data_IF_893883701171
#
_entry.id   IF_893883701171
#
_cell.length_a   1.000
_cell.length_b   1.000
_cell.length_c   1.000
_cell.angle_alpha   90.00
_cell.angle_beta   90.00
_cell.angle_gamma   90.00
#
_symmetry.space_group_name_H-M   'P 1'
#
loop_
_entity.id
_entity.type
_entity.pdbx_description
1 polymer ?
#
# COMPACT_ATOMS: atom_id res chain seq x y z
N UNK A 1 6.30 22.74 7.54
CA UNK A 1 5.77 21.31 8.05
C UNK A 1 5.64 21.49 9.39
N UNK A 2 4.01 20.90 9.60
CA UNK A 2 3.80 20.96 11.09
C UNK A 2 4.01 19.94 11.67
N UNK A 3 4.28 20.38 13.00
CA UNK A 3 5.10 19.33 13.52
C UNK A 3 3.79 18.49 14.55
N UNK A 4 2.60 18.94 14.66
CA UNK A 4 1.36 18.32 15.30
C UNK A 4 0.84 17.13 14.72
N UNK A 5 1.31 16.56 13.19
CA UNK A 5 1.10 15.35 12.75
C UNK A 5 0.95 13.90 13.58
N UNK A 6 0.41 13.21 14.02
CA UNK A 6 0.54 12.21 14.83
C UNK A 6 0.17 10.58 14.07
N UNK A 7 1.18 9.87 13.90
CA UNK A 7 0.97 8.71 13.17
C UNK A 7 0.80 8.01 14.20
N UNK A 8 -0.49 7.06 14.45
CA UNK A 8 -0.68 5.46 15.39
C UNK A 8 -0.35 4.55 14.15
N UNK A 9 1.17 4.00 14.54
CA UNK A 9 0.98 2.60 14.10
C UNK A 9 0.74 1.32 15.34
N UNK A 10 -0.37 0.85 14.89
CA UNK A 10 -0.69 -0.83 15.74
C UNK A 10 0.54 -1.69 15.93
N UNK A 11 1.03 -1.94 17.26
CA UNK A 11 1.73 -2.87 17.01
C UNK A 11 1.56 -4.09 17.15
N UNK A 12 0.23 -4.46 16.46
CA UNK A 12 -0.12 -6.22 16.20
C UNK A 12 0.37 -6.35 14.93
N UNK A 13 0.62 -5.31 14.21
CA UNK A 13 0.87 -5.31 12.35
C UNK A 13 2.72 -5.23 12.30
N UNK A 14 3.52 -5.33 13.30
CA UNK A 14 5.71 -4.79 13.20
C UNK A 14 5.60 -5.91 12.71
N UNK A 15 6.76 -5.62 11.91
CA UNK A 15 7.21 -6.60 10.82
C UNK A 15 8.70 -7.33 12.26
N UNK A 16 8.82 -8.49 12.48
CA UNK A 16 9.98 -8.72 13.86
C UNK A 16 11.47 -7.91 13.78
N UNK A 17 11.74 -7.45 12.02
CA UNK A 17 13.15 -6.86 11.87
C UNK A 17 13.14 -5.26 11.67
N UNK A 18 11.61 -4.73 12.03
CA UNK A 18 12.01 -3.38 12.72
C UNK A 18 12.06 -3.08 13.76
N UNK A 19 11.95 -4.11 14.67
CA UNK A 19 12.48 -4.17 16.02
C UNK A 19 13.84 -4.59 16.52
N UNK A 20 14.74 -4.96 15.41
CA UNK A 20 16.30 -5.21 15.11
C UNK A 20 16.03 -7.00 15.95
N UNK A 21 15.06 -7.62 15.67
CA UNK A 21 15.05 -8.76 16.04
C UNK A 21 14.81 -9.27 17.72
N UNK A 22 14.32 -8.09 18.15
CA UNK A 22 14.15 -7.87 19.75
C UNK A 22 12.52 -8.28 20.10
N UNK A 23 11.74 -9.08 18.96
CA UNK A 23 10.54 -8.82 19.24
C UNK A 23 9.69 -7.67 19.98
N UNK A 24 10.12 -6.28 20.11
CA UNK A 24 9.09 -5.27 20.59
C UNK A 24 9.60 -4.34 19.61
N UNK A 25 8.53 -3.56 19.11
CA UNK A 25 8.44 -2.46 18.20
C UNK A 25 8.58 -1.09 18.60
N UNK A 26 8.57 -1.02 20.32
CA UNK A 26 9.18 0.28 21.10
C UNK A 26 10.65 0.15 21.55
N UNK A 27 11.65 -0.96 21.28
CA UNK A 27 12.68 -0.97 21.70
C UNK A 27 13.97 -0.41 20.78
N UNK A 28 13.29 0.66 19.86
CA UNK A 28 13.88 1.35 18.87
C UNK A 28 13.13 1.48 17.92
N UNK A 29 12.81 2.64 19.07
CA UNK A 29 11.41 3.99 18.59
C UNK A 29 11.69 4.78 17.21
N UNK A 30 12.86 4.98 16.96
CA UNK A 30 13.23 5.78 15.55
C UNK A 30 13.57 4.72 14.64
N UNK A 31 13.57 2.90 14.64
CA UNK A 31 13.34 2.81 13.68
C UNK A 31 11.64 2.10 13.37
N UNK A 32 11.24 2.15 14.09
CA UNK A 32 9.30 1.93 13.82
C UNK A 32 9.00 3.17 13.24
N UNK A 33 9.34 4.09 13.95
CA UNK A 33 9.14 5.86 13.07
C UNK A 33 9.36 5.91 11.53
N UNK A 34 11.24 4.91 11.42
CA UNK A 34 11.69 5.04 10.26
C UNK A 34 10.68 4.01 9.51
N UNK A 35 10.24 2.60 9.76
CA UNK A 35 9.37 1.92 9.05
C UNK A 35 7.93 2.37 8.62
N UNK A 36 7.48 3.16 9.46
CA UNK A 36 6.10 3.95 9.17
C UNK A 36 6.00 4.96 8.14
N UNK A 37 7.21 5.41 8.31
CA UNK A 37 7.10 5.87 7.21
C UNK A 37 8.00 6.04 5.97
N UNK A 38 9.02 5.03 5.93
CA UNK A 38 9.44 4.30 4.88
C UNK A 38 8.54 3.52 3.78
N UNK A 39 7.47 3.19 4.06
CA UNK A 39 6.73 2.65 2.53
C UNK A 39 7.11 3.38 1.25
N UNK A 40 8.19 3.14 0.43
CA UNK A 40 8.82 3.24 -1.00
C UNK A 40 9.49 4.58 -0.70
N UNK A 41 10.88 4.42 -0.77
CA UNK A 41 11.52 5.74 -0.83
C UNK A 41 11.62 6.82 0.42
N UNK A 42 11.30 6.49 1.08
CA UNK A 42 11.28 7.35 2.07
C UNK A 42 12.20 8.93 2.27
N UNK A 43 11.71 9.58 1.80
CA UNK A 43 13.01 11.22 1.84
C UNK A 43 11.91 12.00 0.62
N UNK A 44 12.50 12.99 -0.40
CA UNK A 44 12.42 13.87 -0.93
C UNK A 44 11.57 13.44 -2.09
N UNK A 45 12.17 12.13 -2.73
CA UNK A 45 11.96 11.59 -4.08
C UNK A 45 10.92 10.50 -3.54
N UNK A 46 9.73 10.37 -2.79
CA UNK A 46 9.01 9.68 -2.64
C UNK A 46 7.64 9.83 -3.75
N UNK A 47 7.75 10.71 -4.55
CA UNK A 47 6.85 10.59 -5.68
C UNK A 47 7.71 10.00 -7.10
N UNK A 48 8.64 9.68 -7.12
CA UNK A 48 9.02 9.40 -8.33
C UNK A 48 9.31 7.77 -8.40
N UNK A 49 8.57 7.16 -6.89
CA UNK A 49 8.52 5.73 -6.23
C UNK A 49 8.12 4.90 -7.92
N UNK A 50 8.74 3.64 -7.79
CA UNK A 50 7.93 2.76 -9.23
C UNK A 50 8.20 1.35 -8.53
N UNK A 51 7.22 1.13 -9.45
CA UNK A 51 6.11 -0.10 -9.02
C UNK A 51 4.71 -0.50 -9.53
N UNK A 52 4.24 -1.55 -8.86
CA UNK A 52 2.68 -1.83 -8.94
C UNK A 52 1.94 -1.22 -8.17
N UNK A 53 0.97 0.04 -8.05
CA UNK A 53 0.29 0.34 -7.17
C UNK A 53 -1.18 0.08 -7.86
N UNK A 54 -2.00 -0.65 -6.57
CA UNK A 54 -3.20 -0.50 -6.93
C UNK A 54 -4.64 0.60 -5.84
N UNK A 55 -4.76 0.95 -6.72
CA UNK A 55 -5.87 2.05 -6.14
C UNK A 55 -7.24 1.83 -6.24
N UNK A 56 -7.91 2.20 -5.05
CA UNK A 56 -9.37 2.89 -4.97
C UNK A 56 -9.64 3.67 -4.78
N UNK A 57 -10.84 4.39 -4.98
CA UNK A 57 -11.76 5.44 -4.40
C UNK A 57 -12.86 5.40 -4.07
N UNK A 58 -13.31 6.17 -3.52
CA UNK A 58 -14.80 6.07 -2.74
C UNK A 58 -15.77 6.32 -3.81
N UNK A 59 -15.65 6.75 -5.30
CA UNK A 59 -16.01 6.89 -6.49
C UNK A 59 -16.73 5.11 -6.82
N UNK A 60 -16.00 4.71 -6.35
CA UNK A 60 -15.64 3.02 -7.22
C UNK A 60 -14.65 2.71 -7.77
N UNK A 61 -13.89 3.68 -8.01
CA UNK A 61 -12.89 3.51 -9.70
C UNK A 61 -11.90 3.41 -8.71
N UNK A 62 -11.39 1.86 -9.49
CA UNK A 62 -9.71 1.46 -9.61
C UNK A 62 -9.18 1.79 -10.41
N UNK A 63 -7.54 1.77 -10.38
CA UNK A 63 -6.38 1.54 -11.09
C UNK A 63 -5.35 1.14 -10.99
N UNK A 64 -5.01 0.57 -11.43
CA UNK A 64 -3.01 0.06 -10.97
C UNK A 64 -2.31 1.31 -12.23
N UNK A 65 -1.21 2.09 -11.54
CA UNK A 65 -0.15 2.82 -11.81
C UNK A 65 0.97 2.23 -11.92
N UNK A 66 1.97 2.69 -12.80
CA UNK A 66 3.40 2.19 -12.38
C UNK A 66 4.62 2.97 -11.04
N UNK A 67 3.56 4.34 -10.61
CA UNK A 67 4.33 4.68 -10.07
C UNK A 67 3.14 5.38 -8.40
N UNK A 68 3.89 5.87 -7.72
CA UNK A 68 3.47 6.02 -6.81
C UNK A 68 2.21 7.55 -6.71
N UNK A 69 2.89 8.50 -7.74
CA UNK A 69 1.81 9.35 -7.99
C UNK A 69 0.55 9.23 -8.37
N UNK A 70 0.52 7.89 -9.31
CA UNK A 70 -0.89 7.42 -9.86
C UNK A 70 -1.29 8.02 -11.30
N UNK A 71 -0.24 8.98 -11.94
CA UNK A 71 -0.24 9.46 -13.03
C UNK A 71 0.13 8.28 -14.41
N UNK A 72 0.80 7.59 -13.96
CA UNK A 72 0.97 6.83 -14.60
C UNK A 72 0.08 5.43 -15.30
N UNK A 73 -0.99 5.63 -15.46
CA UNK A 73 -2.38 4.50 -15.08
C UNK A 73 -1.89 3.39 -16.52
N UNK A 74 -2.02 2.36 -15.91
CA UNK A 74 -1.96 1.07 -16.77
C UNK A 74 -2.92 0.12 -16.63
N UNK A 75 -3.91 0.67 -16.30
CA UNK A 75 -5.22 -0.10 -16.19
C UNK A 75 -6.48 0.19 -15.40
N UNK A 76 -7.68 0.31 -14.76
CA UNK A 76 -8.61 0.96 -15.10
C UNK A 76 -9.88 0.64 -14.84
N UNK A 77 -10.92 0.59 -13.81
CA UNK A 77 -12.71 0.51 -14.27
C UNK A 77 -12.83 0.70 -13.21
N UNK A 78 -13.83 0.01 -12.71
CA UNK A 78 -15.09 0.33 -11.96
C UNK A 78 -15.38 -0.88 -10.96
N UNK A 79 -15.97 -0.53 -9.88
CA UNK A 79 -16.28 -1.74 -8.93
C UNK A 79 -17.83 -0.64 -8.04
N UNK A 80 -18.79 -1.55 -7.64
CA UNK A 80 -19.57 -0.95 -6.61
C UNK A 80 -18.99 -0.37 -5.30
N UNK A 81 -18.66 0.73 -4.98
CA UNK A 81 -18.43 0.95 -3.71
C UNK A 81 -19.44 1.52 -2.63
N UNK A 82 -19.56 1.64 -1.34
CA UNK A 82 -20.38 1.90 -0.68
C UNK A 82 -19.65 2.37 0.25
N UNK A 83 -20.51 4.09 1.14
CA UNK A 83 -20.08 4.42 1.94
C UNK A 83 -19.72 3.59 3.28
N UNK A 84 -19.10 3.98 4.30
CA UNK A 84 -18.61 3.22 5.31
C UNK A 84 -18.43 1.60 4.95
N UNK A 85 -18.07 1.27 4.56
CA UNK A 85 -17.79 -0.31 4.25
C UNK A 85 -16.22 -0.59 4.21
N UNK A 86 -16.24 -1.57 4.96
CA UNK A 86 -14.50 -2.49 4.90
C UNK A 86 -14.46 -3.43 3.81
N UNK A 87 -13.21 -2.77 2.91
CA UNK A 87 -12.91 -3.64 1.76
C UNK A 87 -11.53 -4.90 2.04
N UNK A 88 -11.45 -5.48 1.37
CA UNK A 88 -10.30 -6.68 1.33
C UNK A 88 -10.01 -6.45 -0.41
N UNK A 89 -9.08 -5.83 0.07
CA UNK A 89 -8.07 -5.56 -1.04
C UNK A 89 -7.15 -6.74 -1.41
N UNK A 90 -6.78 -7.48 -2.71
CA UNK A 90 -5.62 -8.76 -3.36
C UNK A 90 -4.83 -8.40 -4.44
N UNK A 91 -3.81 -8.21 -4.73
CA UNK A 91 -3.05 -7.94 -5.56
C UNK A 91 -2.22 -8.98 -6.15
N UNK A 92 -1.98 -9.52 -6.72
CA UNK A 92 -1.21 -10.79 -7.35
C UNK A 92 -0.38 -10.20 -8.40
N UNK A 93 0.58 -10.17 -8.47
CA UNK A 93 1.98 -10.03 -8.95
C UNK A 93 2.83 -11.07 -9.31
N UNK A 94 2.81 -11.51 -10.79
CA UNK A 94 3.34 -12.83 -11.47
C UNK A 94 4.21 -12.25 -12.51
N UNK A 95 5.32 -11.98 -12.36
CA UNK A 95 6.81 -11.62 -13.30
C UNK A 95 6.15 -10.07 -13.57
N UNK A 96 5.77 -9.90 -15.16
CA UNK A 96 5.40 -8.73 -15.61
C UNK A 96 3.73 -8.58 -15.74
N UNK A 97 2.86 -9.55 -14.38
CA UNK A 97 1.57 -9.41 -15.01
C UNK A 97 1.22 -9.01 -13.48
N UNK A 98 -0.25 -8.58 -13.37
CA UNK A 98 -0.79 -8.18 -12.16
C UNK A 98 -2.47 -8.83 -12.45
N UNK A 99 -2.63 -8.98 -11.08
CA UNK A 99 -4.44 -8.90 -11.35
C UNK A 99 -4.68 -8.40 -9.92
N UNK A 100 -5.69 -7.66 -9.87
CA UNK A 100 -6.59 -7.19 -8.85
C UNK A 100 -7.75 -7.44 -8.36
N UNK A 101 -8.01 -7.71 -7.15
CA UNK A 101 -9.68 -7.82 -6.70
C UNK A 101 -9.82 -6.79 -5.55
N UNK A 102 -11.11 -6.89 -5.65
CA UNK A 102 -12.14 -6.54 -3.98
C UNK A 102 -13.20 -7.11 -3.67
N UNK A 103 -12.75 -7.48 -2.38
CA UNK A 103 -13.97 -8.44 -1.65
C UNK A 103 -13.55 -10.20 -2.55
N UNK A 104 -12.76 -10.34 -2.79
CA UNK A 104 -12.29 -11.87 -3.48
C UNK A 104 -13.26 -12.03 -5.09
N UNK A 105 -13.48 -10.99 -5.45
CA UNK A 105 -13.99 -10.51 -6.97
C UNK A 105 -13.10 -10.09 -7.10
N UNK A 106 -12.83 -10.88 -8.78
CA UNK A 106 -11.25 -9.65 -9.31
C UNK A 106 -11.70 -8.88 -10.46
N UNK A 107 -11.35 -7.78 -9.91
CA UNK A 107 -11.48 -6.55 -11.59
C UNK A 107 -10.74 -6.53 -11.93
N UNK A 108 -9.57 -7.23 -12.26
CA UNK A 108 -9.02 -7.47 -13.70
C UNK A 108 -8.48 -8.92 -14.09
N UNK A 109 -7.31 -9.02 -14.88
CA UNK A 109 -7.20 -10.67 -15.36
C UNK A 109 -5.84 -10.12 -15.78
N UNK A 110 -4.22 -10.54 -15.32
CA UNK A 110 -3.33 -10.07 -16.22
C UNK A 110 -2.49 -9.30 -16.63
N UNK A 111 -2.79 -8.18 -15.98
CA UNK A 111 -2.89 -6.62 -16.18
C UNK A 111 -1.21 -6.74 -16.57
N UNK A 112 -0.61 -6.35 -17.81
CA UNK A 112 0.28 -5.95 -17.95
C UNK A 112 1.61 -5.01 -17.63
N UNK A 113 2.33 -4.96 -16.62
CA UNK A 113 3.01 -4.31 -15.50
C UNK A 113 4.61 -4.55 -16.08
N UNK A 114 5.80 -3.85 -14.77
CA UNK A 114 6.96 -3.71 -15.06
C UNK A 114 7.09 -4.76 -14.44
N UNK A 115 8.12 -5.26 -14.55
CA UNK A 115 9.30 -6.54 -14.18
C UNK A 115 10.32 -5.37 -12.91
N UNK A 116 9.91 -6.47 -11.59
CA UNK A 116 11.06 -6.08 -10.59
C UNK A 116 10.92 -6.35 -9.21
N UNK A 117 11.49 -6.10 -8.41
CA UNK A 117 11.46 -6.89 -6.80
C UNK A 117 11.46 -5.50 -5.83
N UNK A 118 10.69 -5.44 -4.99
CA UNK A 118 10.60 -4.30 -3.79
C UNK A 118 9.97 -4.76 -2.80
N UNK A 119 9.51 -3.99 -2.20
CA UNK A 119 8.69 -3.70 -0.61
C UNK A 119 7.28 -3.89 -1.09
N UNK A 120 6.62 -4.36 -0.54
CA UNK A 120 5.32 -4.16 -0.20
C UNK A 120 4.44 -3.23 0.46
N UNK A 121 3.54 -2.48 0.50
CA UNK A 121 3.09 -1.27 1.16
C UNK A 121 1.52 -1.23 1.00
N UNK A 122 1.00 -0.21 2.00
CA UNK A 122 -0.02 0.29 1.77
C UNK A 122 -0.24 1.67 2.12
N UNK A 123 -1.45 2.62 1.57
CA UNK A 123 -1.90 4.14 2.32
C UNK A 123 -2.36 4.24 1.47
N UNK A 124 -2.42 6.16 1.90
CA UNK A 124 -3.74 6.69 1.61
C UNK A 124 -3.11 7.32 0.18
N UNK A 125 -3.86 7.82 -0.96
CA UNK A 125 -3.72 9.07 -1.75
C UNK A 125 -3.28 10.55 -1.45
N UNK A 126 -4.00 10.64 -0.26
CA UNK A 126 -3.95 12.31 0.60
C UNK A 126 -3.64 11.99 2.26
N UNK A 127 -3.60 13.11 2.41
CA UNK A 127 -3.45 13.08 4.10
C UNK A 127 -5.39 13.45 4.93
N UNK A 128 -5.61 11.90 5.18
CA UNK A 128 -6.91 11.69 5.88
C UNK A 128 -6.38 10.20 6.75
N UNK A 129 -7.02 9.97 7.32
CA UNK A 129 -7.61 8.94 8.25
C UNK A 129 -7.80 7.71 7.28
N UNK A 130 -7.43 7.12 7.52
CA UNK A 130 -7.88 5.39 6.97
C UNK A 130 -7.43 4.66 8.07
N UNK A 131 -8.21 3.09 7.69
CA UNK A 131 -7.65 1.90 8.44
C UNK A 131 -7.87 0.89 7.46
N UNK A 132 -6.31 0.18 8.28
CA UNK A 132 -5.93 -0.95 7.39
C UNK A 132 -5.86 -1.92 8.36
N UNK A 133 -6.29 -3.29 8.24
CA UNK A 133 -6.49 -4.38 8.84
C UNK A 133 -6.55 -6.05 8.25
N UNK A 134 -5.91 -6.45 8.83
CA UNK A 134 -5.93 -8.24 8.36
C UNK A 134 -4.57 -8.25 6.90
N UNK A 135 -3.50 -7.83 6.95
CA UNK A 135 -2.58 -7.83 6.24
C UNK A 135 -1.73 -9.28 6.17
N UNK A 136 -1.58 -9.62 4.91
CA UNK A 136 -1.29 -10.85 4.50
C UNK A 136 -0.39 -10.53 3.31
N UNK A 137 0.61 -11.47 3.08
CA UNK A 137 1.76 -11.57 2.24
C UNK A 137 2.10 -13.15 1.75
N UNK A 138 1.77 -13.56 0.11
CA UNK A 138 2.41 -14.98 0.54
C UNK A 138 3.59 -14.83 -1.08
N UNK A 139 4.56 -14.93 -1.03
CA UNK A 139 5.45 -15.21 -1.93
C UNK A 139 5.90 -16.66 -2.74
#
# INVERSE_FOLDING_TARGET
>A
RNPNIKLYGLSWAYPAWVGNGSGSPYKYPELTAGYIVKISAGGCSTSKASGVFFWIDTSGTWTISSNLAGDKKVASGSFSAKPDTVYTLSMDVNGSSATVSVNGTALSSNVSVGNGKGFVGFGTSGYFAAEFDNFSLTK
#
